data_IF_783994673768
#
_entry.id   IF_783994673768
#
_cell.length_a   1.000
_cell.length_b   1.000
_cell.length_c   1.000
_cell.angle_alpha   90.00
_cell.angle_beta   90.00
_cell.angle_gamma   90.00
#
_symmetry.space_group_name_H-M   'P 1'
#
loop_
_entity.id
_entity.type
_entity.pdbx_description
1 polymer ?
#
# COMPACT_ATOMS: atom_id res chain seq x y z
N UNK A 1 -17.57 -9.68 -7.75
CA UNK A 1 -17.44 -8.23 -6.83
C UNK A 1 -16.65 -7.34 -7.30
N UNK A 2 -17.01 -6.02 -7.29
CA UNK A 2 -15.79 -4.79 -7.94
C UNK A 2 -16.56 -3.99 -6.48
N UNK A 3 -15.55 -3.63 -6.02
CA UNK A 3 -15.64 -2.49 -4.75
C UNK A 3 -14.32 -1.44 -4.65
N UNK A 4 -15.20 -0.40 -5.11
CA UNK A 4 -14.65 0.93 -5.46
C UNK A 4 -15.41 1.90 -4.07
N UNK A 5 -14.14 2.48 -3.26
CA UNK A 5 -14.27 3.50 -1.89
C UNK A 5 -13.40 4.54 -2.06
N UNK A 6 -13.56 5.93 -1.14
CA UNK A 6 -13.29 6.93 -1.28
C UNK A 6 -12.71 6.67 0.45
N UNK A 7 -11.58 6.69 0.74
CA UNK A 7 -10.96 6.56 2.31
C UNK A 7 -10.90 7.98 2.97
N UNK A 8 -11.56 8.75 3.37
CA UNK A 8 -11.41 10.01 3.80
C UNK A 8 -11.81 9.94 5.51
N UNK A 9 -10.95 11.48 6.07
CA UNK A 9 -10.76 12.07 6.88
C UNK A 9 -11.25 13.33 7.55
N UNK A 10 -12.53 13.34 8.63
CA UNK A 10 -12.95 14.48 8.66
C UNK A 10 -11.78 15.68 9.47
N UNK A 11 -11.98 16.88 8.71
CA UNK A 11 -10.92 17.68 9.71
C UNK A 11 -11.94 18.92 10.37
N UNK A 12 -11.97 18.28 10.98
CA UNK A 12 -12.83 18.92 12.34
C UNK A 12 -12.40 20.51 12.88
N UNK A 13 -11.08 20.89 12.26
CA UNK A 13 -10.47 22.62 12.46
C UNK A 13 -11.09 23.19 11.21
N UNK A 14 -11.45 22.62 9.84
CA UNK A 14 -11.98 23.39 8.49
C UNK A 14 -13.89 22.51 8.81
N UNK A 15 -14.16 23.40 9.56
CA UNK A 15 -15.84 23.07 9.51
C UNK A 15 -16.58 21.40 8.88
N UNK A 16 -15.66 20.72 9.76
CA UNK A 16 -16.50 19.08 8.81
C UNK A 16 -15.87 18.72 7.64
N UNK A 17 -14.94 19.38 6.59
CA UNK A 17 -14.62 19.16 5.23
C UNK A 17 -14.07 17.41 5.85
N UNK A 18 -14.08 17.03 3.94
CA UNK A 18 -13.33 15.70 4.31
C UNK A 18 -12.18 15.78 2.92
N UNK A 19 -10.70 15.54 3.37
CA UNK A 19 -10.11 14.92 2.37
C UNK A 19 -10.25 13.46 2.21
N UNK A 20 -9.59 12.56 1.34
CA UNK A 20 -9.55 11.51 1.11
C UNK A 20 -9.49 11.08 -0.11
N UNK A 21 -8.97 10.19 -0.46
CA UNK A 21 -8.31 9.97 -2.06
C UNK A 21 -9.38 8.96 -2.40
N UNK A 22 -9.61 8.84 -3.83
CA UNK A 22 -10.54 7.55 -4.69
C UNK A 22 -9.80 6.64 -4.78
N UNK A 23 -9.80 5.36 -5.05
CA UNK A 23 -9.25 4.24 -4.53
C UNK A 23 -10.26 3.28 -5.77
N UNK A 24 -9.46 3.02 -6.73
CA UNK A 24 -9.95 2.34 -7.98
C UNK A 24 -10.41 0.79 -7.38
N UNK A 25 -11.33 0.42 -7.98
CA UNK A 25 -12.14 -1.43 -8.11
C UNK A 25 -11.72 -2.22 -8.38
N UNK A 26 -11.20 -2.87 -8.00
CA UNK A 26 -10.68 -4.31 -8.54
C UNK A 26 -11.04 -5.48 -8.52
N UNK A 27 -10.70 -6.33 -9.59
CA UNK A 27 -11.33 -7.95 -9.50
C UNK A 27 -10.06 -8.98 -9.29
N UNK A 28 -10.20 -10.27 -8.94
CA UNK A 28 -9.64 -10.63 -8.09
C UNK A 28 -9.06 -11.30 -9.70
N UNK A 29 -8.97 -10.96 -10.63
CA UNK A 29 -8.67 -11.27 -11.99
C UNK A 29 -7.18 -10.24 -12.16
N UNK A 30 -7.39 -9.03 -11.34
CA UNK A 30 -6.02 -7.85 -11.77
C UNK A 30 -5.75 -8.40 -10.79
N UNK A 31 -5.92 -8.85 -9.74
CA UNK A 31 -4.82 -9.10 -8.06
C UNK A 31 -3.93 -10.36 -8.39
N UNK A 32 -3.04 -9.91 -7.65
CA UNK A 32 -2.01 -11.47 -7.96
C UNK A 32 -2.44 -12.61 -7.05
N UNK A 33 -2.15 -13.91 -7.07
CA UNK A 33 -1.68 -15.00 -6.01
C UNK A 33 -0.28 -15.52 -6.20
N UNK A 34 -0.33 -16.84 -5.10
CA UNK A 34 0.64 -17.60 -5.21
C UNK A 34 1.01 -17.80 -6.56
N UNK A 35 2.68 -17.75 -6.64
CA UNK A 35 3.18 -17.89 -7.91
C UNK A 35 2.73 -16.96 -9.15
N UNK A 36 2.39 -16.12 -9.11
CA UNK A 36 1.89 -14.78 -9.96
C UNK A 36 3.39 -13.78 -9.12
N UNK A 37 3.46 -12.93 -10.43
CA UNK A 37 4.99 -12.09 -10.24
C UNK A 37 4.89 -10.70 -9.34
N UNK A 38 5.34 -10.48 -8.67
CA UNK A 38 5.85 -9.88 -7.31
C UNK A 38 4.91 -8.38 -8.18
N UNK A 39 3.99 -7.51 -7.33
CA UNK A 39 3.51 -6.52 -7.44
C UNK A 39 4.61 -5.31 -7.22
N UNK A 40 4.91 -4.43 -8.18
CA UNK A 40 5.83 -3.03 -7.25
C UNK A 40 5.28 -1.72 -7.68
N UNK A 41 5.49 -1.23 -6.69
CA UNK A 41 4.65 0.32 -6.49
C UNK A 41 6.06 1.11 -6.38
N UNK A 42 6.32 1.96 -7.17
CA UNK A 42 7.26 3.00 -7.64
C UNK A 42 7.37 4.38 -7.03
N UNK A 43 8.07 5.28 -6.98
CA UNK A 43 8.42 6.72 -6.60
C UNK A 43 7.91 7.28 -5.39
N UNK A 44 7.70 5.86 -4.15
CA UNK A 44 7.05 6.31 -2.85
C UNK A 44 8.34 7.40 -2.02
N UNK A 45 7.92 7.80 -1.24
CA UNK A 45 9.11 8.84 -0.35
C UNK A 45 8.46 8.77 1.41
N UNK A 46 9.28 8.72 1.83
CA UNK A 46 8.76 8.89 3.71
C UNK A 46 9.79 10.31 4.06
N UNK A 47 9.40 11.21 4.33
CA UNK A 47 10.13 12.62 4.86
C UNK A 47 9.37 13.10 5.79
N UNK A 48 9.88 14.33 5.90
CA UNK A 48 9.58 15.75 6.58
C UNK A 48 8.12 16.12 5.85
N UNK A 49 7.94 15.93 4.52
CA UNK A 49 7.48 16.55 3.48
C UNK A 49 6.14 15.70 3.73
N UNK A 50 6.55 14.09 2.76
CA UNK A 50 5.70 13.16 2.40
C UNK A 50 5.90 12.09 3.10
N UNK A 51 4.58 11.52 3.46
CA UNK A 51 4.30 10.37 4.00
C UNK A 51 3.69 9.39 3.04
N UNK A 52 4.05 7.69 2.91
CA UNK A 52 3.68 6.58 2.62
C UNK A 52 3.09 5.63 3.15
N UNK A 53 1.58 5.25 2.83
CA UNK A 53 0.75 4.39 3.60
C UNK A 53 0.93 2.79 1.91
N UNK A 54 0.86 2.24 2.66
CA UNK A 54 0.23 1.07 1.39
C UNK A 54 -0.80 0.12 1.75
N UNK A 55 -1.60 0.58 0.92
CA UNK A 55 -3.00 -0.34 1.14
C UNK A 55 -2.79 -1.92 0.55
N UNK A 56 -3.53 -2.72 1.07
CA UNK A 56 -3.44 -4.29 0.55
C UNK A 56 -5.32 -4.72 0.91
N UNK A 57 -5.60 -5.84 -0.35
CA UNK A 57 -6.89 -5.93 -0.34
C UNK A 57 -6.94 -7.33 -0.85
N UNK A 58 -7.46 -8.60 0.00
CA UNK A 58 -8.01 -9.79 -0.48
C UNK A 58 -9.08 -9.55 -1.48
N UNK A 59 -8.78 -10.59 -2.36
CA UNK A 59 -10.01 -9.97 -3.54
C UNK A 59 -10.71 -11.20 -3.77
N UNK A 60 -10.38 -13.05 -3.62
CA UNK A 60 -11.04 -13.92 -3.70
C UNK A 60 -11.91 -14.67 -2.56
N UNK A 61 -12.12 -14.23 -1.60
CA UNK A 61 -12.28 -14.66 -0.16
C UNK A 61 -12.08 -15.98 0.57
N UNK A 62 -10.29 -16.15 0.35
CA UNK A 62 -9.56 -16.65 0.72
C UNK A 62 -8.79 -15.83 1.72
N UNK A 63 -7.91 -16.84 2.90
CA UNK A 63 -6.93 -16.17 3.61
C UNK A 63 -5.51 -16.17 2.75
N UNK A 64 -5.07 -15.10 2.93
CA UNK A 64 -3.60 -15.21 1.80
C UNK A 64 -2.49 -14.15 3.02
N UNK A 65 -1.49 -14.49 2.75
CA UNK A 65 0.08 -14.21 3.28
C UNK A 65 0.78 -13.14 2.15
N UNK A 66 1.38 -12.39 2.56
CA UNK A 66 2.09 -11.43 1.61
C UNK A 66 3.14 -11.43 2.34
N UNK A 67 4.42 -11.19 1.70
CA UNK A 67 5.51 -10.23 1.71
C UNK A 67 6.04 -9.41 1.12
N UNK A 68 5.86 -8.18 1.48
CA UNK A 68 6.07 -6.98 2.04
C UNK A 68 7.72 -7.14 1.81
N UNK A 69 8.75 -6.38 0.43
CA UNK A 69 9.97 -6.15 0.30
C UNK A 69 9.70 -4.47 -0.06
N UNK A 70 10.39 -4.02 1.03
CA UNK A 70 10.70 -1.99 0.59
C UNK A 70 12.65 -1.93 -0.04
N UNK A 71 12.64 -0.97 -0.77
CA UNK A 71 13.93 -0.83 -1.66
C UNK A 71 14.10 0.51 -1.91
N UNK A 72 15.40 0.52 -0.83
CA UNK A 72 15.72 2.08 -0.84
C UNK A 72 16.53 2.81 -2.19
N UNK A 73 16.27 3.80 -2.97
CA UNK A 73 17.22 4.13 -3.80
C UNK A 73 19.71 3.53 -3.31
N UNK A 74 19.41 3.36 -4.46
CA UNK A 74 21.07 3.22 -4.23
C UNK A 74 21.95 2.31 -3.20
N UNK A 75 20.93 1.49 -2.38
CA UNK A 75 20.89 1.07 -1.25
C UNK A 75 21.14 -0.92 -1.64
N UNK A 76 21.68 -1.46 -1.62
CA UNK A 76 21.90 -2.62 -1.59
C UNK A 76 21.12 -3.87 -0.53
N UNK A 77 20.72 -3.08 0.81
CA UNK A 77 20.05 -3.18 1.74
C UNK A 77 18.05 -3.59 1.44
N UNK A 78 17.70 -4.35 1.95
CA UNK A 78 16.18 -4.54 1.64
C UNK A 78 15.72 -4.91 3.13
N UNK A 79 14.74 -4.22 3.32
CA UNK A 79 13.67 -4.70 4.48
C UNK A 79 12.61 -5.30 4.15
N UNK A 80 11.87 -5.92 4.85
CA UNK A 80 11.01 -6.72 4.52
C UNK A 80 9.48 -7.12 5.90
N UNK A 81 8.46 -7.20 5.62
CA UNK A 81 7.65 -8.01 6.41
C UNK A 81 6.84 -8.71 5.92
N UNK A 82 6.25 -9.52 6.33
CA UNK A 82 4.75 -10.51 6.19
C UNK A 82 4.13 -9.82 6.95
N UNK A 83 2.30 -9.64 5.74
CA UNK A 83 1.12 -9.65 6.65
C UNK A 83 0.08 -10.23 5.91
N UNK A 84 -0.71 -10.86 6.96
CA UNK A 84 -1.78 -12.27 6.60
C UNK A 84 -3.04 -11.15 6.35
N UNK A 85 -4.05 -11.31 5.47
CA UNK A 85 -5.42 -10.80 5.16
C UNK A 85 -6.20 -12.32 5.05
N UNK A 86 -7.20 -12.04 6.08
CA UNK A 86 -8.25 -12.81 5.95
C UNK A 86 -9.40 -12.71 4.73
N UNK A 87 -9.72 -13.52 4.76
CA UNK A 87 -11.03 -13.39 3.39
C UNK A 87 -12.08 -11.87 3.18
N UNK A 88 -11.76 -11.61 2.17
CA UNK A 88 -12.35 -10.48 1.83
C UNK A 88 -11.46 -8.70 2.48
N UNK A 89 -10.56 -9.22 3.42
CA UNK A 89 -9.72 -8.49 4.40
C UNK A 89 -9.11 -7.24 3.23
N UNK A 90 -9.39 -5.73 3.80
CA UNK A 90 -8.81 -4.63 3.37
C UNK A 90 -7.86 -4.69 4.68
N UNK A 91 -6.71 -4.28 4.49
CA UNK A 91 -5.13 -3.33 5.68
C UNK A 91 -4.82 -2.40 5.13
N UNK A 92 -4.20 -1.40 5.99
CA UNK A 92 -3.45 0.37 5.08
C UNK A 92 -2.25 -0.35 6.02
N UNK A 93 -1.14 -0.13 5.51
CA UNK A 93 -0.25 -0.31 6.60
C UNK A 93 0.77 1.13 6.35
N UNK A 94 -0.09 2.36 7.15
CA UNK A 94 0.75 3.52 7.27
C UNK A 94 1.86 3.81 7.23
N UNK A 95 2.72 4.73 7.26
CA UNK A 95 4.47 5.25 7.38
C UNK A 95 4.60 3.81 6.73
N UNK A 96 5.32 3.41 5.54
CA UNK A 96 5.36 1.93 5.47
C UNK A 96 6.66 1.60 5.43
N UNK A 97 7.51 2.53 5.54
CA UNK A 97 9.11 2.95 4.98
C UNK A 97 9.50 3.56 6.47
N UNK A 98 8.71 3.77 7.52
CA UNK A 98 9.32 4.09 9.07
C UNK A 98 9.24 3.05 9.55
N UNK A 99 8.20 1.87 8.76
CA UNK A 99 8.55 0.36 9.64
C UNK A 99 9.27 -0.34 9.19
N UNK A 100 9.60 -0.28 7.32
CA UNK A 100 10.58 -1.52 7.50
C UNK A 100 12.23 -0.62 7.35
N UNK A 101 12.29 0.48 7.66
CA UNK A 101 13.31 1.65 7.59
C UNK A 101 13.48 2.63 8.65
N UNK A 102 13.48 1.97 10.14
CA UNK A 102 12.84 2.54 11.03
C UNK A 102 13.86 3.96 11.38
N UNK A 103 14.05 5.39 11.31
CA UNK A 103 14.72 6.87 11.43
C UNK A 103 15.24 7.08 10.26
N UNK A 104 14.99 6.55 8.86
CA UNK A 104 15.63 6.98 8.01
C UNK A 104 14.70 7.58 6.66
N UNK A 105 14.87 8.62 6.36
CA UNK A 105 14.29 9.43 4.92
C UNK A 105 14.43 8.47 3.87
N UNK A 106 13.30 8.15 3.22
CA UNK A 106 13.41 7.76 1.96
C UNK A 106 12.67 8.69 0.69
N UNK A 107 13.34 8.84 -0.04
CA UNK A 107 13.27 9.92 -1.48
C UNK A 107 12.89 8.45 -2.56
N UNK A 108 11.81 8.48 -3.75
CA UNK A 108 12.10 7.60 -4.71
C UNK A 108 12.06 6.03 -3.92
N UNK A 109 11.51 5.34 -3.43
CA UNK A 109 11.42 4.21 -2.54
C UNK A 109 10.35 3.09 -3.34
N UNK A 110 10.84 2.52 -3.33
CA UNK A 110 9.83 1.26 -3.89
C UNK A 110 9.33 -0.13 -3.03
N UNK A 111 7.92 -0.55 -3.11
CA UNK A 111 7.93 -1.95 -2.72
C UNK A 111 7.77 -2.99 -3.53
N UNK A 112 7.86 -3.93 -3.36
CA UNK A 112 7.41 -5.33 -3.87
C UNK A 112 5.96 -5.97 -2.68
N UNK A 113 5.56 -6.61 -3.70
CA UNK A 113 4.58 -7.40 -3.09
C UNK A 113 4.51 -8.97 -3.23
N UNK A 114 4.73 -9.76 -2.92
CA UNK A 114 4.75 -11.22 -3.49
C UNK A 114 3.92 -11.94 -2.42
N UNK A 115 2.78 -12.78 -2.73
CA UNK A 115 2.07 -14.04 -2.58
C UNK A 115 2.49 -15.18 -1.63
N UNK A 116 2.96 -15.20 -0.71
CA UNK A 116 4.22 -16.22 -0.02
C UNK A 116 3.45 -17.27 0.52
N UNK A 117 1.99 -17.29 0.85
CA UNK A 117 0.42 -18.47 1.52
C UNK A 117 -0.26 -18.08 1.25
N UNK A 118 -1.15 -19.30 1.41
CA UNK A 118 -2.69 -19.19 0.77
C UNK A 118 -3.11 -19.74 -0.19
N UNK A 119 -4.08 -19.00 -0.56
CA UNK A 119 -4.96 -19.55 -1.84
C UNK A 119 -5.65 -18.09 -2.26
N UNK A 120 -5.80 -16.81 -1.82
CA UNK A 120 -6.40 -16.22 -1.67
C UNK A 120 -5.78 -15.23 -2.91
N UNK A 121 -6.39 -13.85 -3.65
CA UNK A 121 -5.46 -12.75 -4.46
C UNK A 121 -5.64 -11.91 -3.57
N UNK A 122 -4.52 -10.75 -3.87
CA UNK A 122 -4.35 -9.76 -3.30
C UNK A 122 -4.46 -8.37 -4.61
N UNK A 123 -4.89 -7.52 -4.08
CA UNK A 123 -4.32 -5.88 -4.75
C UNK A 123 -3.43 -5.45 -3.93
N UNK A 124 -2.60 -4.49 -4.46
CA UNK A 124 -1.79 -3.05 -3.42
C UNK A 124 -1.96 -2.34 -4.40
N UNK A 125 -1.82 -0.91 -3.42
CA UNK A 125 -1.31 0.23 -3.85
C UNK A 125 -0.93 0.88 -2.74
N UNK A 126 0.11 2.19 -3.00
CA UNK A 126 0.62 3.14 -2.42
C UNK A 126 -0.07 4.17 -2.57
N UNK A 127 0.06 5.28 -1.39
CA UNK A 127 -1.05 6.34 -1.54
C UNK A 127 0.23 7.41 -0.73
N UNK A 128 0.51 8.31 -1.22
CA UNK A 128 1.95 9.46 -0.59
C UNK A 128 1.25 10.59 -0.68
N UNK A 129 1.58 10.90 0.36
CA UNK A 129 0.31 11.65 0.92
C UNK A 129 1.43 12.98 1.68
N UNK A 130 1.02 14.16 1.24
CA UNK A 130 1.85 15.48 1.90
C UNK A 130 1.66 15.69 3.46
N UNK A 131 2.26 15.75 4.16
CA UNK A 131 2.63 15.91 5.30
C UNK A 131 1.60 17.58 5.71
N UNK A 132 1.66 18.57 5.10
CA UNK A 132 1.22 19.89 5.24
C UNK A 132 0.20 19.90 5.34
N UNK A 133 -0.65 19.68 3.60
CA UNK A 133 -2.16 19.92 2.69
C UNK A 133 -2.87 18.18 3.19
N UNK A 134 -2.20 17.65 3.76
CA UNK A 134 -2.65 16.15 3.49
C UNK A 134 -3.38 15.26 2.37
N UNK A 135 -2.99 16.23 1.24
CA UNK A 135 -3.57 15.66 0.18
C UNK A 135 -2.65 14.14 -0.43
N UNK A 136 -3.34 13.06 -0.98
CA UNK A 136 -2.80 11.87 -1.53
C UNK A 136 -2.79 11.94 -2.64
N UNK A 137 -1.69 11.51 -3.00
CA UNK A 137 -1.41 10.71 -4.68
C UNK A 137 -1.68 9.50 -4.42
N UNK A 138 -2.21 8.88 -5.73
CA UNK A 138 -2.53 7.22 -5.91
C UNK A 138 -1.44 7.01 -6.39
N UNK A 139 -0.82 5.70 -6.29
CA UNK A 139 0.23 4.96 -7.04
C UNK A 139 -0.63 3.86 -6.76
N UNK A 140 -0.39 3.47 -8.43
CA UNK A 140 -0.86 2.38 -9.19
C UNK A 140 0.18 1.16 -8.34
N UNK A 141 -0.05 -0.27 -8.48
CA UNK A 141 0.57 -1.16 -8.60
C UNK A 141 1.23 -1.96 -9.75
N UNK A 142 2.06 -2.33 -10.65
CA UNK A 142 2.47 -2.53 -11.57
C UNK A 142 2.98 -4.56 -11.59
N UNK A 143 2.41 -5.12 -12.39
CA UNK A 143 3.04 -6.56 -12.79
C UNK A 143 4.53 -6.44 -13.75
#
# INVERSE_FOLDING_TARGET
>A
LVATGRTYTIDSTKNNGTFGQFIPGVTPTEGIGAGDRPLQILQLEESTNFRSNLGLAELSGNPVTVHVTGYLPDSKFTAATDVTLGANQFTQLGHVFVRLFPGQNVYNGRISIAVTGGTGRVAAYGSVIDNLSTDATYVPSQK
#
